data_IF_354754123143
#
_entry.id   IF_354754123143
#
_cell.length_a   1.000
_cell.length_b   1.000
_cell.length_c   1.000
_cell.angle_alpha   90.00
_cell.angle_beta   90.00
_cell.angle_gamma   90.00
#
_symmetry.space_group_name_H-M   'P 1'
#
loop_
_entity.id
_entity.type
_entity.pdbx_description
1 polymer ?
#
# COMPACT_ATOMS: atom_id res chain seq x y z
N UNK A 1 -17.13 12.13 13.98
CA UNK A 1 -16.84 11.65 15.47
C UNK A 1 -17.62 10.57 15.37
N UNK A 2 -18.81 10.28 15.15
CA UNK A 2 -19.34 8.81 15.30
C UNK A 2 -19.03 7.41 15.00
N UNK A 3 -18.19 7.81 13.27
CA UNK A 3 -17.23 6.20 12.67
C UNK A 3 -16.08 6.57 13.35
N UNK A 4 -15.26 7.65 13.92
CA UNK A 4 -14.45 6.98 14.47
C UNK A 4 -14.30 6.52 15.49
N UNK A 5 -15.58 6.52 16.23
CA UNK A 5 -15.84 6.18 17.52
C UNK A 5 -16.35 4.30 17.11
N UNK A 6 -16.53 4.28 15.64
CA UNK A 6 -17.01 2.52 15.43
C UNK A 6 -15.33 2.08 15.05
N UNK A 7 -14.72 2.77 14.95
CA UNK A 7 -13.20 1.66 14.90
C UNK A 7 -12.35 1.63 16.06
N UNK A 8 -12.89 2.95 16.94
CA UNK A 8 -12.40 2.56 17.68
C UNK A 8 -13.03 1.55 18.20
N UNK A 9 -14.10 1.12 18.89
CA UNK A 9 -14.70 0.64 19.29
C UNK A 9 -14.70 -1.07 19.00
N UNK A 10 -14.50 -1.25 17.54
CA UNK A 10 -14.22 -2.44 16.71
C UNK A 10 -12.49 -2.40 16.77
N UNK A 11 -11.51 -1.80 16.85
CA UNK A 11 -10.36 -1.86 17.39
C UNK A 11 -9.98 -2.41 18.73
N UNK A 12 -11.10 -1.64 19.50
CA UNK A 12 -11.33 -2.31 20.73
C UNK A 12 -11.46 -3.75 21.21
N UNK A 13 -12.75 -4.20 20.37
CA UNK A 13 -13.21 -5.47 20.16
C UNK A 13 -11.82 -6.69 19.57
N UNK A 14 -11.58 -5.90 18.17
CA UNK A 14 -9.71 -6.70 18.02
C UNK A 14 -8.81 -7.08 18.73
N UNK A 15 -9.15 -6.03 19.81
CA UNK A 15 -7.55 -6.80 21.02
C UNK A 15 -8.36 -6.99 21.77
N UNK A 16 -9.47 -7.52 21.82
CA UNK A 16 -10.02 -7.99 23.36
C UNK A 16 -10.29 -9.68 22.96
N UNK A 17 -10.65 -9.77 21.57
CA UNK A 17 -10.57 -10.96 20.50
C UNK A 17 -8.96 -11.50 20.40
N UNK A 18 -8.51 -11.10 20.38
CA UNK A 18 -7.08 -11.11 20.88
C UNK A 18 -6.04 -10.76 21.89
N UNK A 19 -6.66 -10.86 23.10
CA UNK A 19 -6.17 -11.16 24.62
C UNK A 19 -4.92 -9.95 24.75
N UNK A 20 -4.99 -8.69 24.42
CA UNK A 20 -3.72 -8.42 24.38
C UNK A 20 -3.64 -6.70 24.35
N UNK A 21 -4.84 -7.00 25.35
CA UNK A 21 -4.89 -4.97 26.51
C UNK A 21 -4.16 -4.99 27.08
N UNK A 22 -3.64 -5.58 28.44
CA UNK A 22 -2.35 -4.89 28.93
C UNK A 22 -1.43 -4.24 28.72
N UNK A 23 -0.97 -4.92 27.15
CA UNK A 23 0.64 -4.66 26.69
C UNK A 23 0.37 -3.29 25.35
N UNK A 24 -0.69 -3.14 24.77
CA UNK A 24 -1.37 -2.40 23.96
C UNK A 24 -1.19 -0.79 24.22
N UNK A 25 -1.61 -0.71 25.96
CA UNK A 25 -1.91 0.43 25.73
C UNK A 25 0.14 1.08 26.94
N UNK A 26 0.69 0.30 27.29
CA UNK A 26 2.28 0.75 27.45
C UNK A 26 2.92 0.64 25.97
N UNK A 27 2.53 0.02 24.94
CA UNK A 27 3.03 -0.45 23.77
C UNK A 27 3.49 1.23 23.15
N UNK A 28 1.66 2.19 23.58
CA UNK A 28 1.39 3.02 22.70
C UNK A 28 2.06 4.32 23.27
N UNK A 29 2.30 4.19 24.77
CA UNK A 29 2.97 4.99 25.74
C UNK A 29 4.20 5.34 25.80
N UNK A 30 5.25 4.13 25.20
CA UNK A 30 6.51 3.52 25.49
C UNK A 30 7.49 3.68 24.20
N UNK A 31 7.07 3.49 23.43
CA UNK A 31 7.97 3.87 22.26
C UNK A 31 7.60 4.66 21.06
N UNK A 32 8.28 5.42 20.63
CA UNK A 32 8.38 6.43 19.38
C UNK A 32 8.39 5.77 17.82
N UNK A 33 6.70 5.25 17.86
CA UNK A 33 6.19 4.00 17.05
C UNK A 33 7.00 3.80 15.55
N UNK A 34 7.71 5.34 15.04
CA UNK A 34 7.80 5.44 13.95
C UNK A 34 9.74 6.53 13.99
N UNK A 35 9.71 6.59 14.75
CA UNK A 35 10.82 7.00 15.44
C UNK A 35 11.99 6.04 14.04
N UNK A 36 12.44 6.99 13.49
CA UNK A 36 14.12 6.54 12.56
C UNK A 36 15.24 5.51 13.54
N UNK A 37 15.16 6.58 14.62
CA UNK A 37 16.14 5.95 15.81
C UNK A 37 16.19 4.20 16.17
N UNK A 38 14.62 3.96 16.16
CA UNK A 38 14.10 2.37 16.26
C UNK A 38 13.75 2.09 15.23
N UNK A 39 14.70 2.26 13.87
CA UNK A 39 14.36 1.11 12.77
C UNK A 39 15.48 -0.06 13.33
N UNK A 40 15.28 -1.15 12.71
CA UNK A 40 16.73 -2.36 13.33
C UNK A 40 17.49 -2.17 12.42
N UNK A 41 18.84 -1.93 12.77
CA UNK A 41 19.69 -2.35 12.38
C UNK A 41 19.76 -2.81 10.92
N UNK A 42 19.02 -4.17 10.81
CA UNK A 42 18.93 -4.66 9.44
C UNK A 42 17.66 -4.48 8.45
N UNK A 43 17.02 -2.74 9.42
CA UNK A 43 16.35 -2.32 8.00
C UNK A 43 16.89 -1.32 7.79
N UNK A 44 18.24 -0.65 8.12
CA UNK A 44 19.16 0.45 7.37
C UNK A 44 19.64 0.02 6.08
N UNK A 45 19.52 0.19 5.02
CA UNK A 45 20.56 0.60 4.01
C UNK A 45 21.21 1.59 3.65
N UNK A 46 22.50 1.16 2.69
CA UNK A 46 23.53 1.77 2.70
C UNK A 46 22.90 3.05 2.16
N UNK A 47 21.99 3.13 1.10
CA UNK A 47 21.53 4.23 0.20
C UNK A 47 20.05 5.34 1.16
N UNK A 48 20.19 4.47 2.02
CA UNK A 48 18.78 5.70 2.95
C UNK A 48 19.20 6.66 3.84
N UNK A 49 20.46 6.80 4.17
CA UNK A 49 21.46 7.76 4.27
C UNK A 49 21.53 8.72 3.12
N UNK A 50 21.56 8.70 1.93
CA UNK A 50 22.04 9.56 1.00
C UNK A 50 20.61 10.27 0.52
N UNK A 51 19.54 9.79 0.83
CA UNK A 51 18.10 10.38 0.20
C UNK A 51 18.00 11.64 1.61
N UNK A 52 17.72 12.84 1.33
CA UNK A 52 17.74 13.80 1.73
C UNK A 52 16.15 13.36 2.83
N UNK A 53 16.54 14.05 3.81
CA UNK A 53 15.14 14.40 5.15
C UNK A 53 13.80 14.39 4.55
N UNK A 54 14.01 15.25 3.61
CA UNK A 54 12.35 16.22 2.83
C UNK A 54 11.95 15.04 1.58
N UNK A 55 12.91 13.80 1.26
CA UNK A 55 12.86 13.49 0.23
C UNK A 55 12.57 11.93 0.67
N UNK A 56 13.00 11.58 1.51
CA UNK A 56 12.35 9.75 2.46
C UNK A 56 10.67 10.45 3.04
N UNK A 57 10.51 8.94 3.76
CA UNK A 57 10.07 9.56 5.02
C UNK A 57 10.68 10.33 5.99
N UNK A 58 9.52 11.05 6.37
CA UNK A 58 10.75 12.40 7.30
C UNK A 58 11.04 11.63 8.52
N UNK A 59 12.14 11.53 8.21
CA UNK A 59 13.55 10.61 9.31
C UNK A 59 13.40 11.41 10.66
N UNK A 60 12.97 12.52 10.74
CA UNK A 60 13.03 13.11 11.87
C UNK A 60 11.67 12.64 12.74
N UNK A 61 10.86 12.70 11.97
CA UNK A 61 9.66 12.75 13.35
C UNK A 61 8.56 11.04 12.73
N UNK A 62 8.21 10.82 14.09
CA UNK A 62 7.07 9.99 13.63
C UNK A 62 6.12 10.51 13.33
N UNK A 63 5.73 10.02 11.60
CA UNK A 63 4.49 10.11 11.10
C UNK A 63 3.12 10.60 11.70
N UNK A 64 2.98 9.88 12.61
CA UNK A 64 1.76 10.00 13.50
C UNK A 64 1.43 11.38 13.93
N UNK A 65 2.67 11.87 14.39
CA UNK A 65 2.73 13.37 14.93
C UNK A 65 2.06 14.43 14.24
N UNK A 66 2.05 14.43 12.72
CA UNK A 66 1.44 14.89 11.52
C UNK A 66 -0.29 14.58 11.69
N UNK A 67 -0.50 13.85 12.53
CA UNK A 67 -2.35 13.81 12.54
C UNK A 67 -2.55 14.05 13.66
N UNK A 68 -3.74 15.13 13.77
CA UNK A 68 -4.67 15.45 14.91
C UNK A 68 -4.24 14.40 16.24
N UNK A 69 -4.13 14.84 17.21
CA UNK A 69 -3.17 14.38 18.45
C UNK A 69 -4.86 13.53 18.85
N UNK A 70 -5.82 13.16 18.99
CA UNK A 70 -6.77 12.36 19.51
C UNK A 70 -6.64 11.03 18.47
N UNK A 71 -5.76 11.41 17.35
CA UNK A 71 -5.81 9.98 16.59
C UNK A 71 -4.22 9.31 16.06
N UNK A 72 -3.18 10.12 16.58
CA UNK A 72 -1.57 9.46 16.75
C UNK A 72 -1.72 8.02 17.25
N UNK A 73 -2.58 7.34 18.20
CA UNK A 73 -2.54 6.22 18.96
C UNK A 73 -3.04 5.46 17.84
N UNK A 74 -4.21 5.67 17.05
CA UNK A 74 -5.09 5.17 16.11
C UNK A 74 -4.08 4.42 15.32
N UNK A 75 -3.63 5.66 14.20
CA UNK A 75 -2.80 5.43 13.42
C UNK A 75 -1.59 4.68 13.58
N UNK A 76 -0.89 4.45 14.64
CA UNK A 76 -0.06 3.41 15.57
C UNK A 76 -0.40 2.01 15.28
N UNK A 77 -1.87 2.27 16.09
CA UNK A 77 -2.24 0.66 16.46
C UNK A 77 -3.16 0.17 15.34
N UNK A 78 -3.47 1.02 14.39
CA UNK A 78 -4.33 0.59 13.24
C UNK A 78 -2.64 -0.65 11.83
N UNK A 79 -1.54 0.28 11.94
CA UNK A 79 -0.54 -0.10 11.30
C UNK A 79 0.34 -1.75 11.91
N UNK A 80 0.46 -1.67 12.96
CA UNK A 80 0.52 -2.74 14.57
C UNK A 80 -0.39 -3.88 13.69
N UNK A 81 -1.42 -3.21 13.82
CA UNK A 81 -3.15 -4.92 13.67
C UNK A 81 -2.34 -5.02 12.26
N UNK A 82 -2.52 -4.37 11.53
CA UNK A 82 -2.49 -4.75 10.12
C UNK A 82 -1.16 -5.95 9.75
N UNK A 83 -0.16 -5.33 10.37
CA UNK A 83 1.29 -6.09 10.32
C UNK A 83 1.11 -7.06 11.10
N UNK A 84 0.17 -7.35 11.94
CA UNK A 84 0.34 -8.57 13.30
C UNK A 84 1.86 -8.50 13.92
N UNK A 85 1.93 -7.32 13.98
CA UNK A 85 2.81 -6.50 15.13
C UNK A 85 2.82 -6.50 16.43
N UNK A 86 1.76 -6.12 16.91
CA UNK A 86 0.72 -6.17 18.10
C UNK A 86 1.07 -6.91 19.34
N UNK A 87 1.64 -8.77 18.78
CA UNK A 87 2.41 -9.66 20.06
C UNK A 87 3.89 -9.83 19.85
N UNK A 88 4.55 -8.86 19.69
CA UNK A 88 6.69 -8.91 20.16
C UNK A 88 6.72 -10.12 21.21
N UNK A 89 6.08 -10.50 21.85
CA UNK A 89 6.09 -10.90 22.91
C UNK A 89 6.55 -12.85 22.85
N UNK A 90 6.01 -13.15 21.68
CA UNK A 90 6.49 -14.52 21.32
C UNK A 90 7.91 -14.71 21.35
N UNK A 91 8.49 -15.27 21.76
CA UNK A 91 10.13 -15.89 21.00
C UNK A 91 10.47 -15.63 20.12
N UNK A 92 9.64 -16.41 19.32
CA UNK A 92 9.74 -16.62 17.61
C UNK A 92 9.44 -15.36 16.89
N UNK A 93 8.94 -14.08 17.25
CA UNK A 93 8.43 -13.17 16.62
C UNK A 93 9.64 -12.42 15.58
N UNK A 94 9.48 -12.65 14.27
CA UNK A 94 10.73 -12.36 13.59
C UNK A 94 10.53 -10.47 13.53
N UNK A 95 10.40 -9.81 14.10
CA UNK A 95 10.00 -8.58 14.42
C UNK A 95 11.38 -7.62 13.67
N UNK A 96 11.99 -7.62 13.11
CA UNK A 96 12.81 -7.04 12.32
C UNK A 96 12.64 -7.15 10.89
N UNK A 97 12.18 -8.71 10.24
CA UNK A 97 11.51 -8.82 8.99
C UNK A 97 10.34 -8.50 9.04
N UNK A 98 9.77 -8.54 9.95
CA UNK A 98 8.33 -8.10 10.04
C UNK A 98 8.38 -6.54 9.70
N UNK A 99 9.03 -5.57 10.60
CA UNK A 99 9.31 -4.10 10.42
C UNK A 99 9.76 -3.98 8.94
N UNK A 100 10.24 -4.47 8.21
CA UNK A 100 11.13 -4.44 6.70
C UNK A 100 9.98 -5.26 5.77
N UNK A 101 9.30 -5.66 6.26
CA UNK A 101 7.92 -6.36 5.38
C UNK A 101 8.55 -7.31 4.37
N UNK A 102 9.41 -8.11 5.25
CA UNK A 102 10.78 -9.05 4.36
C UNK A 102 10.24 -10.61 5.10
N UNK A 103 9.54 -11.17 5.67
CA UNK A 103 8.64 -12.54 6.05
C UNK A 103 6.78 -12.41 5.34
N UNK A 104 5.95 -13.75 6.03
CA UNK A 104 4.99 -13.67 5.62
C UNK A 104 4.17 -13.67 6.80
N UNK A 105 3.26 -12.54 6.81
CA UNK A 105 2.53 -12.75 8.70
C UNK A 105 1.53 -13.75 8.25
N UNK A 106 1.37 -15.00 7.62
CA UNK A 106 0.27 -16.54 7.79
C UNK A 106 -0.52 -16.06 8.51
N UNK A 107 -0.36 -16.22 9.83
CA UNK A 107 -1.36 -16.23 11.05
C UNK A 107 -1.54 -15.25 11.34
N UNK A 108 -1.23 -14.10 11.54
CA UNK A 108 -1.64 -13.00 12.30
C UNK A 108 -1.80 -11.43 11.30
N UNK A 109 -1.65 -11.38 10.42
CA UNK A 109 -1.51 -10.37 9.26
C UNK A 109 -2.35 -10.13 8.26
N UNK A 110 -2.85 -9.05 8.08
CA UNK A 110 -3.68 -8.30 6.91
C UNK A 110 -2.68 -7.69 5.67
N UNK A 111 -1.60 -7.46 6.35
CA UNK A 111 -0.83 -6.64 5.22
C UNK A 111 0.66 -7.70 5.31
N UNK A 112 1.50 -7.52 4.25
CA UNK A 112 2.86 -8.53 4.00
C UNK A 112 4.23 -7.04 4.52
N UNK A 113 3.41 -6.09 3.91
CA UNK A 113 4.49 -5.14 3.05
C UNK A 113 5.22 -4.21 4.54
N UNK A 114 4.90 -4.58 5.70
CA UNK A 114 5.45 -3.59 7.03
C UNK A 114 5.29 -2.85 7.28
N UNK A 115 6.25 -2.09 8.56
CA UNK A 115 5.92 -1.43 8.94
C UNK A 115 6.43 0.47 8.18
N UNK A 116 8.11 0.08 7.41
CA UNK A 116 8.10 0.91 6.51
C UNK A 116 7.13 1.65 5.97
N UNK A 117 6.71 0.54 4.79
CA UNK A 117 5.72 0.86 3.89
C UNK A 117 4.91 1.32 4.19
N UNK A 118 4.09 0.86 5.52
CA UNK A 118 2.82 1.43 6.13
C UNK A 118 3.37 2.87 6.31
N UNK A 119 4.15 3.08 7.09
CA UNK A 119 4.84 4.69 7.33
C UNK A 119 4.24 5.38 6.49
N UNK A 120 4.69 5.23 4.78
CA UNK A 120 4.60 5.61 3.92
C UNK A 120 3.34 5.95 3.40
N UNK A 121 2.56 4.91 3.50
CA UNK A 121 0.81 4.91 2.87
C UNK A 121 0.59 5.95 4.17
N UNK A 122 0.98 5.72 5.24
CA UNK A 122 0.03 7.46 6.18
C UNK A 122 0.90 8.58 6.23
N UNK A 123 1.90 8.55 5.63
CA UNK A 123 2.47 9.82 5.29
C UNK A 123 1.96 10.59 4.02
N UNK A 124 1.73 9.53 3.06
CA UNK A 124 1.33 10.63 1.80
C UNK A 124 -0.44 10.37 1.92
N UNK A 125 -1.06 9.71 2.32
CA UNK A 125 -2.14 9.77 2.61
C UNK A 125 -2.44 10.99 3.46
N UNK A 126 -1.66 11.73 4.41
CA UNK A 126 -1.79 12.44 5.26
C UNK A 126 -0.99 14.12 4.35
N UNK A 127 -0.14 14.00 3.30
CA UNK A 127 0.34 14.69 2.45
C UNK A 127 -1.17 15.09 1.39
N UNK A 128 -1.84 13.83 1.07
CA UNK A 128 -2.81 14.38 -0.10
C UNK A 128 -3.94 15.17 0.55
N UNK A 129 -4.30 14.74 1.55
CA UNK A 129 -4.88 15.34 1.91
C UNK A 129 -4.79 16.72 2.39
N UNK A 130 -3.99 17.02 3.51
CA UNK A 130 -3.30 18.78 3.54
C UNK A 130 -3.25 19.21 2.38
N UNK A 131 -2.87 18.84 1.11
CA UNK A 131 -2.39 19.86 -0.32
C UNK A 131 -4.04 19.61 -1.14
N UNK A 132 -5.20 19.17 -0.31
CA UNK A 132 -6.08 19.25 -1.46
C UNK A 132 -6.50 18.55 -2.39
N UNK A 133 -5.04 17.24 -2.81
CA UNK A 133 -5.01 16.58 -4.00
C UNK A 133 -6.28 15.69 -4.23
N UNK A 134 -6.67 15.63 -5.27
CA UNK A 134 -8.08 14.96 -5.60
C UNK A 134 -7.95 13.52 -6.15
N UNK A 135 -8.47 12.65 -5.47
CA UNK A 135 -8.94 11.32 -6.05
C UNK A 135 -8.58 10.12 -4.68
N UNK A 136 -8.61 8.67 -4.93
CA UNK A 136 -8.60 7.93 -3.97
C UNK A 136 -7.54 7.37 -3.97
N UNK A 137 -7.62 6.42 -2.77
CA UNK A 137 -6.32 5.32 -3.30
C UNK A 137 -6.73 4.13 -4.04
N UNK A 138 -5.76 3.55 -4.89
CA UNK A 138 -5.79 2.34 -5.60
C UNK A 138 -4.86 1.40 -5.18
N UNK A 139 -5.21 0.03 -5.07
CA UNK A 139 -3.91 -0.88 -4.74
C UNK A 139 -4.16 -1.67 -5.97
N UNK A 140 -2.86 -2.04 -6.52
CA UNK A 140 -2.88 -3.52 -7.67
C UNK A 140 -2.37 -4.57 -6.97
N UNK A 141 -3.03 -5.39 -6.65
CA UNK A 141 -2.50 -6.29 -5.59
C UNK A 141 -2.12 -6.40 -4.21
N UNK A 142 -3.33 -7.19 -3.37
CA UNK A 142 -4.11 -6.40 -1.97
C UNK A 142 -3.30 -7.62 -1.22
N UNK A 143 -3.71 -8.62 -1.72
CA UNK A 143 -3.62 -10.04 -0.41
C UNK A 143 -4.58 -10.28 0.42
N UNK A 144 -4.50 -9.81 1.50
CA UNK A 144 -5.72 -10.00 2.51
C UNK A 144 -5.92 -8.76 2.53
N UNK A 145 -5.87 -7.24 2.14
CA UNK A 145 -6.28 -5.88 2.17
C UNK A 145 -5.91 -5.05 2.97
N UNK A 146 -5.13 -5.22 4.09
CA UNK A 146 -4.54 -4.39 4.84
C UNK A 146 -4.05 -3.21 4.56
N UNK A 147 -3.13 -2.95 3.40
CA UNK A 147 -2.80 -1.70 3.46
C UNK A 147 -4.20 -0.90 2.50
N UNK A 148 -5.00 -1.71 1.96
CA UNK A 148 -6.19 -1.09 1.55
C UNK A 148 -7.29 -0.15 2.67
N UNK A 149 -7.59 -0.94 3.69
CA UNK A 149 -7.97 -1.20 4.95
C UNK A 149 -7.45 -0.01 5.97
N UNK A 150 -5.89 0.24 5.80
CA UNK A 150 -4.77 1.20 6.62
C UNK A 150 -5.55 2.86 5.20
N UNK A 151 -5.20 2.77 4.28
CA UNK A 151 -5.65 4.20 3.48
C UNK A 151 -7.02 4.40 4.11
N UNK A 152 -8.26 3.52 3.97
CA UNK A 152 -9.54 3.57 4.04
C UNK A 152 -9.66 4.19 5.58
N UNK A 153 -9.11 3.69 6.79
CA UNK A 153 -9.35 4.26 7.78
C UNK A 153 -8.49 5.58 8.38
N UNK A 154 -7.54 6.12 7.50
CA UNK A 154 -6.97 7.45 7.46
C UNK A 154 -7.61 8.11 6.82
N UNK A 155 -8.33 8.21 5.85
CA UNK A 155 -9.13 8.90 5.28
C UNK A 155 -10.24 9.27 6.15
N UNK A 156 -10.77 8.24 6.25
CA UNK A 156 -12.15 8.51 7.65
C UNK A 156 -11.48 9.30 8.91
N UNK A 157 -10.27 9.02 9.14
CA UNK A 157 -10.05 9.75 10.42
C UNK A 157 -10.05 11.39 10.13
N UNK A 158 -9.11 11.41 8.84
CA UNK A 158 -8.90 12.73 8.36
C UNK A 158 -10.47 13.44 7.57
N UNK A 159 -12.03 13.14 7.56
CA UNK A 159 -12.62 13.42 6.96
C UNK A 159 -13.26 13.24 6.11
N UNK A 160 -12.08 12.58 5.49
CA UNK A 160 -12.18 12.48 4.07
C UNK A 160 -13.08 11.37 3.58
N UNK A 161 -14.22 10.95 4.08
CA UNK A 161 -14.76 9.97 3.77
C UNK A 161 -15.60 9.32 2.23
N UNK A 162 -15.59 10.64 1.31
CA UNK A 162 -16.06 10.89 0.33
C UNK A 162 -15.12 10.21 -0.88
N UNK A 163 -13.21 9.81 -0.36
CA UNK A 163 -12.17 9.16 -1.26
C UNK A 163 -12.95 8.08 -1.41
N UNK A 164 -12.54 7.40 -2.30
CA UNK A 164 -12.77 5.62 -3.08
C UNK A 164 -11.51 5.11 -2.97
N UNK A 165 -11.67 3.79 -2.41
CA UNK A 165 -10.07 2.73 -2.29
C UNK A 165 -10.49 1.84 -3.21
N UNK A 166 -10.05 1.08 -4.38
CA UNK A 166 -10.40 0.73 -5.54
C UNK A 166 -9.43 -0.49 -5.02
N UNK A 167 -9.39 -2.07 -4.90
CA UNK A 167 -8.64 -2.88 -4.96
C UNK A 167 -8.89 -4.19 -5.96
N UNK A 168 -7.89 -3.41 -6.61
CA UNK A 168 -7.66 -5.10 -7.97
C UNK A 168 -7.03 -6.41 -7.40
N UNK A 169 -7.40 -7.19 -7.89
CA UNK A 169 -6.92 -8.39 -7.55
C UNK A 169 -7.40 -9.60 -7.75
N UNK A 170 -6.44 -11.02 -7.87
CA UNK A 170 -7.47 -12.15 -8.68
C UNK A 170 -8.20 -12.32 -7.74
N UNK A 171 -8.27 -12.63 -6.56
CA UNK A 171 -8.79 -13.18 -4.92
C UNK A 171 -9.23 -14.66 -5.42
N UNK A 172 -8.05 -15.33 -6.27
CA UNK A 172 -7.58 -16.42 -6.64
C UNK A 172 -6.93 -17.28 -6.72
N UNK A 173 -6.53 -18.56 -6.47
CA UNK A 173 -4.95 -18.91 -6.51
C UNK A 173 -4.25 -18.80 -7.92
N UNK A 174 -3.32 -17.98 -8.36
CA UNK A 174 -3.06 -17.77 -9.42
C UNK A 174 -1.71 -18.89 -9.72
N UNK A 175 -1.92 -19.56 -10.98
CA UNK A 175 -0.89 -20.83 -11.02
C UNK A 175 0.59 -20.35 -11.78
N UNK A 176 0.62 -18.47 -12.02
CA UNK A 176 1.93 -18.23 -12.00
C UNK A 176 2.61 -18.05 -10.79
N UNK A 177 2.40 -18.30 -9.30
CA UNK A 177 3.01 -18.15 -8.28
C UNK A 177 3.38 -19.76 -8.27
N UNK A 178 3.02 -20.36 -8.78
CA UNK A 178 3.83 -21.95 -8.87
C UNK A 178 2.78 -22.76 -7.33
N UNK A 179 4.10 -23.01 -6.27
CA UNK A 179 3.97 -23.96 -5.27
C UNK A 179 3.32 -23.03 -4.02
N UNK A 180 3.58 -21.58 -4.47
CA UNK A 180 3.09 -19.97 -3.50
C UNK A 180 1.62 -20.13 -3.61
N UNK A 181 0.95 -20.43 -4.80
CA UNK A 181 -0.17 -20.04 -4.90
C UNK A 181 -1.35 -20.28 -3.82
N UNK A 182 -1.40 -21.19 -3.32
CA UNK A 182 -2.19 -21.92 -2.47
C UNK A 182 -1.95 -20.62 -1.22
N UNK A 183 -1.04 -20.83 -0.94
CA UNK A 183 -0.34 -19.52 0.11
C UNK A 183 -0.47 -18.17 0.13
N UNK A 184 -0.59 -17.66 -0.89
CA UNK A 184 -0.82 -15.97 -1.42
C UNK A 184 -2.12 -16.00 -2.06
N UNK A 185 -3.28 -17.12 -1.97
CA UNK A 185 -5.04 -17.36 -2.39
C UNK A 185 -5.24 -16.55 -0.71
N UNK A 186 -6.26 -15.42 -1.45
CA UNK A 186 -7.27 -14.90 0.12
C UNK A 186 -8.30 -14.56 -1.18
N UNK A 187 -9.74 -15.31 -0.82
CA UNK A 187 -10.68 -15.01 -1.49
C UNK A 187 -11.22 -13.53 -1.16
N UNK A 188 -12.01 -13.27 -2.16
CA UNK A 188 -12.83 -11.81 -2.49
C UNK A 188 -13.48 -11.54 -0.78
N UNK A 189 -14.68 -12.78 -0.45
CA UNK A 189 -15.26 -13.00 1.25
C UNK A 189 -14.40 -12.34 1.92
N UNK A 190 -13.01 -13.11 2.26
CA UNK A 190 -12.13 -13.04 2.84
C UNK A 190 -11.84 -11.62 2.93
N UNK A 191 -11.59 -11.13 2.20
CA UNK A 191 -10.83 -9.28 2.40
C UNK A 191 -12.13 -8.55 2.91
N UNK A 192 -13.53 -8.62 2.37
CA UNK A 192 -14.33 -7.75 2.99
C UNK A 192 -14.80 -8.40 4.20
N UNK A 193 -14.47 -9.38 4.51
CA UNK A 193 -14.79 -9.52 6.13
C UNK A 193 -13.46 -9.00 6.81
N UNK A 194 -12.68 -8.83 6.37
CA UNK A 194 -11.34 -8.31 6.83
C UNK A 194 -11.67 -6.43 7.04
N UNK A 195 -12.62 -5.77 6.00
CA UNK A 195 -13.05 -4.49 5.88
C UNK A 195 -13.80 -4.64 7.02
N UNK A 196 -15.02 -5.11 7.00
CA UNK A 196 -15.78 -5.40 7.73
C UNK A 196 -15.34 -5.44 9.52
N UNK A 197 -14.61 -5.82 9.58
CA UNK A 197 -13.79 -6.10 11.32
C UNK A 197 -13.18 -5.30 11.55
N UNK A 198 -12.38 -4.34 10.64
CA UNK A 198 -11.93 -3.01 10.73
C UNK A 198 -12.59 -1.83 10.89
N UNK A 199 -14.34 -2.13 10.22
CA UNK A 199 -15.22 -0.86 10.56
C UNK A 199 -14.75 0.18 9.24
N UNK A 200 -14.41 -0.34 7.68
CA UNK A 200 -14.00 0.79 7.18
C UNK A 200 -14.92 0.36 5.72
N UNK A 201 -16.01 -1.16 6.06
CA UNK A 201 -16.34 -1.00 4.52
C UNK A 201 -17.62 -0.21 4.68
N UNK A 202 -17.53 0.00 3.11
CA UNK A 202 -18.78 1.30 3.03
C UNK A 202 -18.63 1.02 1.46
N UNK A 203 -19.76 1.78 1.32
CA UNK A 203 -19.91 2.13 -0.85
C UNK A 203 -18.69 2.40 -1.39
N UNK A 204 -18.12 3.17 -0.70
CA UNK A 204 -16.66 3.18 -1.34
C UNK A 204 -15.53 2.70 -1.29
N UNK A 205 -15.61 1.65 -1.02
CA UNK A 205 -14.58 1.11 -1.12
C UNK A 205 -15.32 -0.26 -2.04
N UNK A 206 -14.18 -0.34 -3.55
CA UNK A 206 -14.53 -1.09 -4.56
C UNK A 206 -13.46 -2.15 -4.54
N UNK A 207 -14.42 -3.54 -5.65
CA UNK A 207 -13.37 -4.67 -5.65
C UNK A 207 -13.54 -4.84 -6.91
N UNK A 208 -12.44 -4.95 -7.48
CA UNK A 208 -12.04 -5.36 -9.20
C UNK A 208 -11.63 -6.94 -9.09
N UNK A 209 -12.66 -8.31 -9.22
CA UNK A 209 -12.16 -8.97 -8.98
C UNK A 209 -11.35 -9.58 -10.59
N UNK A 210 -10.02 -10.27 -10.69
CA UNK A 210 -9.69 -10.78 -12.01
C UNK A 210 -8.46 -10.25 -12.44
N UNK A 211 -8.05 -10.44 -13.51
CA UNK A 211 -6.67 -10.44 -14.15
C UNK A 211 -6.76 -9.31 -14.00
N UNK A 212 -5.51 -8.23 -13.85
CA UNK A 212 -5.44 -6.72 -14.39
C UNK A 212 -5.09 -6.34 -15.51
N UNK A 213 -5.13 -7.23 -16.93
CA UNK A 213 -5.13 -6.90 -18.33
C UNK A 213 -7.08 -7.01 -18.33
N UNK A 214 -7.83 -7.25 -17.40
CA UNK A 214 -9.09 -7.79 -17.92
C UNK A 214 -10.09 -6.24 -17.00
N UNK A 215 -9.67 -6.33 -15.46
CA UNK A 215 -9.97 -5.89 -14.68
C UNK A 215 -9.70 -4.16 -14.70
N UNK A 216 -8.28 -3.64 -14.99
CA UNK A 216 -7.98 -2.48 -15.13
C UNK A 216 -8.14 -2.02 -16.40
N UNK A 217 -8.54 -2.59 -17.85
CA UNK A 217 -8.90 -2.56 -19.19
C UNK A 217 -9.98 -2.02 -19.17
N UNK A 218 -11.71 -2.71 -18.16
CA UNK A 218 -12.69 -2.22 -17.91
C UNK A 218 -12.47 -0.77 -17.00
N UNK A 219 -12.17 -0.91 -15.98
CA UNK A 219 -11.73 0.11 -15.25
C UNK A 219 -11.83 1.35 -15.89
N UNK A 220 -10.40 1.47 -17.02
CA UNK A 220 -10.07 2.55 -17.50
C UNK A 220 -11.35 2.98 -18.19
N UNK A 221 -11.86 2.12 -19.07
CA UNK A 221 -12.95 2.60 -20.10
C UNK A 221 -14.35 2.91 -19.16
N UNK A 222 -14.41 3.43 -18.02
CA UNK A 222 -15.68 3.62 -17.24
C UNK A 222 -15.31 5.14 -16.50
N UNK A 223 -14.12 4.63 -15.89
CA UNK A 223 -13.35 6.24 -14.75
C UNK A 223 -12.92 7.17 -15.95
N UNK A 224 -12.54 6.97 -17.25
CA UNK A 224 -12.28 7.89 -18.41
C UNK A 224 -13.53 8.93 -18.92
N UNK A 225 -14.39 8.35 -18.50
CA UNK A 225 -15.91 8.66 -18.66
C UNK A 225 -15.88 9.71 -17.21
N UNK A 226 -15.64 9.71 -16.45
CA UNK A 226 -15.63 10.60 -15.19
C UNK A 226 -14.51 11.60 -14.86
N UNK A 227 -14.93 12.85 -14.49
CA UNK A 227 -13.86 13.17 -13.70
C UNK A 227 -12.90 13.02 -12.63
N UNK A 228 -12.95 11.78 -11.57
CA UNK A 228 -12.79 10.99 -10.48
C UNK A 228 -11.32 10.96 -11.25
N UNK A 229 -10.50 11.16 -9.88
CA UNK A 229 -9.07 11.22 -9.97
C UNK A 229 -8.62 9.53 -9.09
N UNK A 230 -6.99 9.31 -9.03
CA UNK A 230 -6.38 8.52 -8.21
C UNK A 230 -5.60 9.58 -7.20
N UNK A 231 -5.41 9.94 -6.21
CA UNK A 231 -4.51 10.37 -5.30
C UNK A 231 -3.22 9.61 -4.75
N UNK A 232 -3.35 8.27 -5.05
CA UNK A 232 -2.37 7.28 -4.36
C UNK A 232 -2.54 6.40 -4.84
N UNK A 233 -1.73 6.12 -5.94
CA UNK A 233 -1.94 4.43 -6.75
C UNK A 233 -0.84 3.04 -6.21
N UNK A 234 -0.84 2.46 -5.34
CA UNK A 234 0.22 1.50 -5.24
C UNK A 234 0.35 0.28 -6.15
N UNK A 235 1.60 0.15 -6.66
CA UNK A 235 1.51 -1.26 -7.82
C UNK A 235 2.39 -2.55 -6.86
N UNK A 236 1.26 -3.65 -6.30
CA UNK A 236 2.03 -4.78 -5.71
C UNK A 236 2.18 -5.93 -6.70
N UNK A 237 2.59 -6.15 -7.45
CA UNK A 237 1.63 -7.17 -8.49
C UNK A 237 3.34 -8.22 -8.48
N UNK A 238 4.16 -8.09 -8.21
CA UNK A 238 5.48 -8.87 -8.19
C UNK A 238 5.67 -9.32 -10.31
N UNK A 239 5.23 -8.86 -10.87
CA UNK A 239 5.23 -9.46 -12.53
C UNK A 239 5.30 -8.41 -13.69
N UNK A 240 6.40 -8.57 -14.22
CA UNK A 240 6.37 -7.25 -15.40
C UNK A 240 4.98 -6.76 -15.72
N UNK A 241 4.12 -8.04 -16.53
CA UNK A 241 3.35 -7.45 -16.99
C UNK A 241 1.93 -6.87 -16.23
N UNK A 242 1.91 -7.25 -15.13
CA UNK A 242 0.70 -6.84 -13.85
C UNK A 242 1.38 -5.39 -13.65
N UNK A 243 2.67 -4.95 -13.50
CA UNK A 243 3.21 -3.58 -13.23
C UNK A 243 2.78 -3.13 -14.64
N UNK A 244 2.84 -3.19 -15.50
CA UNK A 244 2.83 -2.74 -17.29
C UNK A 244 1.24 -2.38 -17.00
N UNK A 245 0.09 -3.45 -16.67
CA UNK A 245 -1.11 -3.07 -17.32
C UNK A 245 -1.58 -2.17 -16.22
N UNK A 246 -0.67 -2.00 -14.76
CA UNK A 246 -1.24 -1.21 -14.00
C UNK A 246 -0.42 0.61 -14.01
N UNK A 247 0.27 0.53 -14.82
CA UNK A 247 0.84 2.11 -15.16
C UNK A 247 0.36 2.46 -16.41
N UNK A 248 -0.08 1.43 -17.36
CA UNK A 248 -0.50 1.98 -18.68
C UNK A 248 -1.82 2.17 -18.58
N UNK A 249 -3.03 1.51 -17.60
CA UNK A 249 -4.68 1.88 -17.03
C UNK A 249 -4.75 2.51 -15.76
N UNK A 250 -3.97 3.15 -15.45
CA UNK A 250 -4.01 3.79 -14.38
C UNK A 250 -3.13 4.70 -13.84
N UNK A 251 -2.35 5.03 -14.15
CA UNK A 251 -1.39 6.30 -13.98
C UNK A 251 -2.02 7.59 -14.98
N UNK A 252 -2.88 7.36 -16.17
CA UNK A 252 -3.33 8.79 -16.44
C UNK A 252 -4.39 9.24 -15.41
N UNK A 253 -4.91 8.74 -14.58
CA UNK A 253 -6.02 9.33 -13.41
C UNK A 253 -5.40 9.06 -12.32
N UNK A 254 -4.17 9.36 -12.20
CA UNK A 254 -3.45 9.83 -11.25
C UNK A 254 -3.50 11.19 -10.92
N UNK A 255 -3.87 11.95 -10.09
CA UNK A 255 -3.54 13.23 -10.30
C UNK A 255 -2.09 14.41 -9.91
N UNK A 256 -2.27 15.31 -10.39
CA UNK A 256 -1.22 16.27 -10.74
C UNK A 256 -0.73 16.44 -9.05
N UNK A 257 0.34 16.17 -8.35
CA UNK A 257 0.52 16.13 -7.30
C UNK A 257 0.29 14.75 -6.41
N UNK A 258 -0.47 14.36 -6.80
CA UNK A 258 -0.32 12.25 -6.40
C UNK A 258 0.94 11.99 -6.17
N UNK A 259 0.58 10.50 -6.05
CA UNK A 259 1.22 9.53 -5.94
C UNK A 259 1.78 8.21 -6.38
N UNK A 260 2.52 7.54 -6.79
CA UNK A 260 2.76 6.02 -7.47
C UNK A 260 3.84 6.19 -6.43
N UNK A 261 3.49 4.40 -6.12
CA UNK A 261 4.15 3.49 -4.92
C UNK A 261 4.53 2.18 -5.83
N UNK A 262 5.41 1.80 -5.66
CA UNK A 262 6.07 0.58 -6.13
C UNK A 262 6.55 -0.22 -4.89
N UNK A 263 5.73 -1.48 -4.91
CA UNK A 263 6.44 -2.10 -3.54
C UNK A 263 7.60 -3.16 -3.93
N UNK A 264 7.80 -3.55 -5.22
CA UNK A 264 9.04 -4.56 -5.45
C UNK A 264 10.14 -3.94 -6.01
N UNK A 265 9.91 -2.67 -6.42
CA UNK A 265 11.01 -1.80 -7.69
C UNK A 265 12.61 -2.08 -7.47
N UNK A 266 12.95 -2.46 -6.10
CA UNK A 266 14.63 -2.73 -5.82
C UNK A 266 14.58 -4.12 -5.48
N UNK A 267 13.30 -5.18 -5.10
CA UNK A 267 13.76 -6.55 -5.05
C UNK A 267 13.35 -7.27 -6.11
N UNK A 268 12.40 -6.75 -7.34
CA UNK A 268 12.41 -7.24 -8.83
C UNK A 268 13.15 -6.48 -9.64
N UNK A 269 13.68 -7.32 -10.51
CA UNK A 269 14.63 -6.76 -11.36
C UNK A 269 13.65 -6.19 -12.53
N UNK A 270 12.74 -7.31 -12.92
CA UNK A 270 11.76 -6.88 -13.91
C UNK A 270 10.61 -6.09 -13.96
N UNK A 271 10.71 -5.88 -12.16
CA UNK A 271 9.75 -4.68 -11.92
C UNK A 271 10.60 -3.26 -12.07
N UNK A 272 11.90 -2.96 -11.75
CA UNK A 272 12.66 -1.79 -12.28
C UNK A 272 12.76 -2.04 -13.61
N UNK A 273 12.70 -3.03 -14.70
CA UNK A 273 12.55 -3.09 -16.26
C UNK A 273 11.85 -1.89 -16.34
N UNK A 274 10.29 -2.89 -15.78
CA UNK A 274 8.97 -1.93 -16.30
C UNK A 274 9.13 -0.70 -16.13
N UNK A 275 9.58 -0.25 -15.04
CA UNK A 275 9.48 1.59 -14.80
C UNK A 275 10.68 2.07 -15.49
N UNK A 276 11.73 1.56 -15.52
CA UNK A 276 12.36 2.17 -16.72
C UNK A 276 11.76 2.14 -17.78
N UNK A 277 11.59 1.46 -19.05
CA UNK A 277 11.04 1.74 -19.83
C UNK A 277 9.77 2.34 -20.30
N UNK A 278 8.64 2.53 -19.05
CA UNK A 278 7.34 3.00 -18.89
C UNK A 278 7.77 4.49 -18.67
N UNK A 279 9.12 4.94 -18.23
CA UNK A 279 9.56 6.45 -17.94
C UNK A 279 10.09 7.05 -19.41
N UNK A 280 10.62 5.99 -19.83
CA UNK A 280 11.13 6.48 -21.42
C UNK A 280 9.62 6.77 -21.87
N UNK A 281 9.19 5.93 -21.96
CA UNK A 281 7.74 5.78 -23.07
C UNK A 281 7.15 7.05 -23.17
N UNK A 282 6.91 7.26 -21.74
CA UNK A 282 6.32 8.48 -21.65
C UNK A 282 6.88 9.64 -21.29
N UNK A 283 8.43 10.05 -21.22
CA UNK A 283 9.44 11.02 -21.28
C UNK A 283 9.07 11.68 -19.76
N UNK A 284 9.15 10.53 -18.56
CA UNK A 284 8.95 11.00 -17.18
C UNK A 284 10.32 11.36 -16.98
N UNK A 285 10.19 12.51 -16.05
CA UNK A 285 11.26 13.00 -15.41
C UNK A 285 11.68 12.70 -13.91
N UNK A 286 10.79 12.31 -12.89
CA UNK A 286 10.10 11.67 -11.81
C UNK A 286 11.33 11.06 -11.31
N UNK A 287 12.16 11.93 -10.13
CA UNK A 287 13.42 10.21 -9.36
C UNK A 287 12.14 9.59 -8.41
N UNK A 288 12.69 8.11 -8.18
CA UNK A 288 12.54 7.23 -7.41
C UNK A 288 12.40 7.50 -6.25
N UNK A 289 11.77 7.92 -4.82
CA UNK A 289 12.25 7.91 -3.99
C UNK A 289 11.87 6.90 -3.06
N UNK A 290 13.52 5.94 -2.47
CA UNK A 290 13.03 4.58 -2.35
C UNK A 290 12.82 4.78 -0.91
N UNK A 291 11.78 3.73 -0.02
CA UNK A 291 11.04 3.59 0.84
C UNK A 291 11.79 2.71 1.52
N UNK A 292 12.28 1.45 1.05
CA UNK A 292 13.09 0.14 2.14
C UNK A 292 14.10 0.00 1.18
N UNK A 293 14.06 -1.63 1.32
CA UNK A 293 15.05 -2.66 0.50
C UNK A 293 14.26 -2.77 -0.94
N UNK A 294 12.91 -2.70 -0.44
CA UNK A 294 11.62 -3.54 -1.91
C UNK A 294 11.31 -2.37 -2.56
N UNK A 295 10.49 -1.09 -1.59
CA UNK A 295 9.09 -0.65 -2.46
C UNK A 295 10.62 1.11 -2.54
N UNK A 296 9.68 2.03 -3.63
CA UNK A 296 10.20 3.34 -3.95
C UNK A 296 9.01 3.94 -4.26
N UNK A 297 8.59 5.30 -4.20
CA UNK A 297 7.79 6.19 -4.91
C UNK A 297 8.08 7.04 -5.43
N UNK A 298 7.22 7.82 -6.36
CA UNK A 298 7.61 9.46 -6.98
C UNK A 298 5.91 10.27 -6.56
N UNK A 299 6.22 11.39 -6.89
CA UNK A 299 5.22 12.48 -6.89
C UNK A 299 4.98 12.91 -8.25
N UNK A 300 3.96 12.42 -8.97
CA UNK A 300 3.44 13.20 -10.34
C UNK A 300 3.32 14.71 -10.35
N UNK A 301 4.63 15.42 -11.16
CA UNK A 301 4.20 16.56 -10.97
C UNK A 301 3.84 17.42 -12.14
N UNK A 302 3.00 16.51 -13.30
CA UNK A 302 2.75 17.35 -14.14
C UNK A 302 1.55 16.61 -15.24
N UNK A 303 0.62 16.64 -16.41
CA UNK A 303 -0.41 15.85 -16.50
C UNK A 303 0.55 15.14 -17.97
N UNK A 304 0.69 13.90 -17.98
CA UNK A 304 1.17 13.06 -18.99
C UNK A 304 0.01 12.42 -19.33
N UNK A 305 -0.42 12.57 -20.41
CA UNK A 305 -1.27 11.22 -21.61
C UNK A 305 -0.46 10.10 -21.71
N UNK A 306 -0.96 9.25 -21.49
CA UNK A 306 -0.26 7.65 -21.56
C UNK A 306 -0.02 7.21 -23.06
N UNK A 307 0.99 7.04 -23.68
CA UNK A 307 0.71 6.82 -25.23
C UNK A 307 0.88 5.20 -24.78
N UNK A 308 -0.26 4.23 -25.17
CA UNK A 308 -0.64 3.21 -25.41
C UNK A 308 0.13 2.55 -26.68
N UNK A 309 -0.09 3.15 -27.16
CA UNK A 309 0.60 2.35 -28.35
C UNK A 309 2.19 2.08 -28.17
N UNK A 310 2.81 2.28 -26.49
CA UNK A 310 4.08 1.82 -26.23
C UNK A 310 4.05 0.81 -25.34
N UNK A 311 3.03 0.26 -25.08
CA UNK A 311 2.81 -0.25 -24.34
C UNK A 311 2.83 -2.02 -25.25
N UNK A 312 4.17 -2.86 -24.51
CA UNK A 312 4.33 -4.22 -25.15
C UNK A 312 3.35 -5.35 -24.95
N UNK A 313 3.55 -5.76 -25.71
CA UNK A 313 2.53 -7.21 -25.82
C UNK A 313 2.95 -8.44 -24.19
N UNK A 314 1.98 -8.85 -23.79
CA UNK A 314 2.33 -9.74 -22.66
C UNK A 314 3.34 -10.72 -23.12
N UNK A 315 4.07 -11.03 -22.01
CA UNK A 315 5.76 -12.22 -22.63
C UNK A 315 4.89 -13.59 -22.19
N UNK A 316 3.77 -13.98 -22.06
CA UNK A 316 2.91 -14.89 -21.60
C UNK A 316 2.35 -14.84 -23.38
N UNK A 317 2.78 -14.57 -24.46
CA UNK A 317 2.21 -14.40 -25.65
C UNK A 317 3.59 -14.40 -26.53
N UNK A 318 4.38 -14.25 -25.82
CA UNK A 318 5.50 -14.36 -26.78
C UNK A 318 6.67 -16.10 -26.94
N UNK A 319 7.07 -15.98 -27.92
CA UNK A 319 7.34 -17.35 -28.67
C UNK A 319 8.62 -17.63 -27.62
N UNK A 320 9.19 -18.51 -27.38
CA UNK A 320 10.15 -19.27 -26.46
C UNK A 320 11.45 -18.83 -26.73
N UNK A 321 12.03 -17.92 -27.69
CA UNK A 321 13.08 -18.12 -28.13
C UNK A 321 13.24 -16.44 -28.17
N UNK A 322 12.23 -15.61 -27.70
CA UNK A 322 12.71 -14.01 -27.68
C UNK A 322 12.44 -14.24 -26.01
N UNK A 323 12.90 -14.62 -24.99
CA UNK A 323 12.93 -14.68 -23.55
C UNK A 323 14.49 -15.03 -23.16
#
# INVERSE_FOLDING_TARGET
MAQAWNVLLQLWFCMLSSGTYGIAAELAASFPFFDVTGIPRRCRYKNMSIISPAEFVDKSHDVSLGYPVAYRSIVRLLALSLTGSLRPDRRDFPYDRRFCGSDHPLKHGYTMVGMLRMQNVAQLVLKVVQHGIPGGFVEAGVWRGGTCIFAKALFNLLGEVGREVHLFDAFEAMGTYGKKAERLHVDLESVKKNFELFGVQDARVKYHQGLFKETMRRFWQDYSKSDQKIAILRIDANFYDSHQDALYYLYNFVAVGGYVIFDDLFSLPDVGRVWREFRLDQNLTERIIRIDRHGGYFKKTRMVPVNFKKMRASRAEMPSWAL
#
